data_IF_774862323612
#
_entry.id   IF_774862323612
#
_cell.length_a   1.000
_cell.length_b   1.000
_cell.length_c   1.000
_cell.angle_alpha   90.00
_cell.angle_beta   90.00
_cell.angle_gamma   90.00
#
_symmetry.space_group_name_H-M   'P 1'
#
loop_
_entity.id
_entity.type
_entity.pdbx_description
1 polymer ?
#
# COMPACT_ATOMS: atom_id res chain seq x y z
N UNK A 1 -16.41 -3.82 20.11
CA UNK A 1 -15.46 -4.29 19.49
C UNK A 1 -14.51 -4.85 20.06
N UNK A 2 -13.81 -5.96 19.62
CA UNK A 2 -12.47 -6.48 19.89
C UNK A 2 -11.78 -6.08 18.79
N UNK A 3 -11.07 -5.06 19.32
CA UNK A 3 -10.02 -4.00 18.58
C UNK A 3 -8.71 -5.29 17.56
N UNK A 4 -8.51 -5.75 18.50
CA UNK A 4 -7.34 -7.00 17.85
C UNK A 4 -8.21 -7.85 16.57
N UNK A 5 -9.19 -8.19 17.33
CA UNK A 5 -9.52 -9.18 16.13
C UNK A 5 -10.82 -8.61 14.78
N UNK A 6 -11.03 -7.51 14.82
CA UNK A 6 -10.89 -6.21 13.68
C UNK A 6 -10.26 -5.49 12.72
N UNK A 7 -8.94 -5.63 13.73
CA UNK A 7 -7.48 -5.53 12.74
C UNK A 7 -6.89 -6.42 12.22
N UNK A 8 -7.28 -8.01 12.67
CA UNK A 8 -6.35 -9.27 12.11
C UNK A 8 -7.79 -9.39 11.58
N UNK A 9 -8.78 -8.89 11.13
CA UNK A 9 -9.71 -9.67 10.09
C UNK A 9 -9.63 -8.51 9.00
N UNK A 10 -9.65 -7.43 9.23
CA UNK A 10 -9.58 -6.10 8.49
C UNK A 10 -8.12 -6.26 7.61
N UNK A 11 -6.58 -6.52 8.25
CA UNK A 11 -5.71 -6.87 7.67
C UNK A 11 -5.52 -8.04 6.59
N UNK A 12 -6.22 -9.23 7.06
CA UNK A 12 -6.57 -10.41 6.60
C UNK A 12 -7.38 -9.91 5.49
N UNK A 13 -7.92 -9.32 5.29
CA UNK A 13 -8.45 -9.08 4.12
C UNK A 13 -8.38 -7.98 2.70
N UNK A 14 -6.98 -7.09 3.63
CA UNK A 14 -6.49 -6.03 2.62
C UNK A 14 -5.36 -7.23 1.78
N UNK A 15 -4.61 -7.90 2.65
CA UNK A 15 -3.42 -8.68 2.28
C UNK A 15 -3.74 -9.47 1.21
N UNK A 16 -4.99 -10.33 1.70
CA UNK A 16 -5.41 -11.21 0.75
C UNK A 16 -4.51 -12.86 1.44
N UNK A 17 -3.94 -12.81 2.91
CA UNK A 17 -3.37 -13.92 3.79
C UNK A 17 -4.03 -13.62 5.00
N UNK A 18 -4.30 -14.85 5.66
CA UNK A 18 -4.74 -15.62 6.99
C UNK A 18 -3.63 -15.15 8.33
N UNK A 19 -4.36 -13.63 8.74
CA UNK A 19 -3.92 -12.98 9.91
C UNK A 19 -5.09 -13.27 10.66
N UNK A 20 -4.56 -14.15 12.32
CA UNK A 20 -5.41 -13.98 13.55
C UNK A 20 -4.41 -13.08 14.57
N UNK A 21 -5.54 -13.42 15.50
CA UNK A 21 -4.81 -12.78 17.33
C UNK A 21 -4.17 -13.77 17.73
N UNK A 22 -3.38 -12.88 18.84
CA UNK A 22 -2.46 -14.09 19.42
C UNK A 22 -3.49 -15.10 20.46
N UNK A 23 -4.20 -14.36 21.19
CA UNK A 23 -5.51 -15.30 21.77
C UNK A 23 -5.81 -16.84 20.96
N UNK A 24 -5.89 -16.19 19.34
CA UNK A 24 -6.45 -17.35 18.37
C UNK A 24 -5.78 -18.46 18.30
N UNK A 25 -4.55 -17.51 18.55
CA UNK A 25 -3.27 -18.74 17.86
C UNK A 25 -2.95 -19.79 19.22
N UNK A 26 -2.85 -18.95 20.33
CA UNK A 26 -3.02 -19.92 21.50
C UNK A 26 -4.29 -21.11 21.61
N UNK A 27 -5.21 -21.05 21.05
CA UNK A 27 -6.67 -21.80 21.21
C UNK A 27 -6.17 -23.08 20.10
N UNK A 28 -5.56 -22.74 19.12
CA UNK A 28 -5.63 -23.50 17.39
C UNK A 28 -3.98 -24.27 17.76
N UNK A 29 -3.24 -23.99 18.33
CA UNK A 29 -1.71 -24.44 18.21
C UNK A 29 -2.25 -25.42 19.41
N UNK A 30 -2.55 -25.69 20.10
CA UNK A 30 -2.74 -27.17 20.91
C UNK A 30 -3.69 -28.43 20.17
N UNK A 31 -4.47 -27.52 19.08
CA UNK A 31 -5.35 -28.67 18.32
C UNK A 31 -4.66 -28.78 16.33
N UNK A 32 -3.94 -28.03 16.18
CA UNK A 32 -3.13 -28.30 15.28
C UNK A 32 -1.53 -28.00 15.20
N UNK A 33 -0.67 -28.91 15.99
CA UNK A 33 0.80 -28.68 16.11
C UNK A 33 1.58 -28.81 14.89
N UNK A 34 1.39 -29.13 13.81
CA UNK A 34 1.98 -29.27 12.12
C UNK A 34 1.73 -27.67 11.52
N UNK A 35 1.04 -26.89 12.07
CA UNK A 35 0.67 -25.45 11.35
C UNK A 35 1.84 -24.48 11.40
N UNK A 36 2.02 -23.87 10.81
CA UNK A 36 3.46 -22.97 10.43
C UNK A 36 2.71 -21.73 11.17
N UNK A 37 3.32 -20.97 12.00
CA UNK A 37 2.83 -19.83 12.35
C UNK A 37 4.22 -18.70 12.15
N UNK A 38 3.45 -17.82 12.03
CA UNK A 38 4.50 -16.58 11.61
C UNK A 38 3.78 -15.39 12.31
N UNK A 39 5.20 -14.62 12.93
CA UNK A 39 4.17 -12.99 13.54
C UNK A 39 4.51 -12.45 12.48
N UNK A 40 3.13 -11.41 12.37
CA UNK A 40 3.12 -9.95 12.01
C UNK A 40 3.09 -8.90 12.86
N UNK A 41 3.67 -8.59 12.36
CA UNK A 41 4.37 -7.16 12.94
C UNK A 41 4.47 -5.68 11.86
N UNK A 42 5.05 -4.76 12.55
CA UNK A 42 4.54 -3.74 11.90
C UNK A 42 5.64 -3.16 10.44
N UNK A 43 6.83 -4.11 10.80
CA UNK A 43 7.39 -4.03 9.75
C UNK A 43 7.09 -4.81 8.34
N UNK A 44 6.68 -5.86 8.73
CA UNK A 44 5.28 -6.35 7.66
C UNK A 44 4.57 -5.77 7.34
N UNK A 45 4.03 -5.08 8.22
CA UNK A 45 2.94 -4.21 7.49
C UNK A 45 3.29 -3.11 6.43
N UNK A 46 4.52 -2.44 6.98
CA UNK A 46 5.20 -1.56 6.03
C UNK A 46 5.97 -1.72 4.82
N UNK A 47 6.08 -3.17 4.98
CA UNK A 47 6.69 -3.49 3.56
C UNK A 47 5.76 -4.57 2.45
N UNK A 48 4.53 -4.80 3.37
CA UNK A 48 3.45 -5.05 2.72
C UNK A 48 2.61 -3.57 1.82
N UNK A 49 2.06 -2.40 2.54
CA UNK A 49 1.27 -1.91 2.31
C UNK A 49 1.80 -0.62 1.66
N UNK A 50 3.60 -0.26 1.79
CA UNK A 50 4.18 1.14 1.18
C UNK A 50 5.16 0.23 0.54
N UNK A 51 4.46 0.15 -1.41
CA UNK A 51 5.42 -0.65 -2.07
C UNK A 51 5.90 0.39 -2.49
N UNK A 52 7.56 0.30 -3.10
CA UNK A 52 8.19 1.28 -3.59
C UNK A 52 7.90 1.38 -5.09
N UNK A 53 7.90 2.84 -4.92
CA UNK A 53 8.00 2.85 -6.86
C UNK A 53 9.83 3.16 -7.23
N UNK A 54 10.24 3.22 -8.41
CA UNK A 54 11.46 2.99 -8.73
C UNK A 54 11.72 4.46 -8.87
N UNK A 55 12.86 5.28 -7.95
CA UNK A 55 13.52 6.17 -8.58
C UNK A 55 14.07 5.95 -10.18
N UNK A 56 13.90 7.30 -10.44
CA UNK A 56 14.48 7.61 -11.87
C UNK A 56 15.28 8.37 -11.45
N UNK A 57 16.49 7.83 -11.41
CA UNK A 57 17.63 8.78 -11.21
C UNK A 57 17.61 9.80 -12.24
N UNK A 58 17.55 10.85 -11.28
CA UNK A 58 17.66 12.20 -12.21
C UNK A 58 18.81 12.77 -11.29
N UNK A 59 19.72 12.03 -11.75
CA UNK A 59 21.49 12.61 -11.48
C UNK A 59 21.61 12.48 -13.01
N UNK A 60 22.05 13.91 -13.39
CA UNK A 60 22.50 13.72 -14.81
C UNK A 60 23.44 13.52 -14.56
N UNK A 61 23.96 12.11 -14.81
CA UNK A 61 24.91 11.34 -15.68
C UNK A 61 24.70 11.15 -17.24
N UNK A 62 24.97 11.92 -17.69
CA UNK A 62 25.20 11.92 -19.43
C UNK A 62 26.09 10.92 -19.74
N UNK A 63 25.41 9.56 -19.35
CA UNK A 63 25.99 7.93 -19.71
C UNK A 63 25.44 8.03 -21.31
N UNK A 64 26.29 8.43 -22.07
CA UNK A 64 26.30 8.05 -23.05
C UNK A 64 26.67 6.89 -23.44
N UNK A 65 25.30 6.01 -23.67
CA UNK A 65 25.38 4.83 -24.17
C UNK A 65 25.50 5.14 -25.49
N UNK A 66 26.33 4.68 -26.21
CA UNK A 66 26.47 4.04 -27.78
C UNK A 66 25.53 4.11 -28.49
N UNK A 67 24.67 4.71 -29.36
CA UNK A 67 23.69 3.88 -29.89
C UNK A 67 23.37 2.23 -30.41
N UNK A 68 23.09 1.54 -29.49
CA UNK A 68 22.83 0.21 -29.93
C UNK A 68 21.78 -0.84 -29.29
N UNK A 69 21.11 0.00 -28.08
CA UNK A 69 20.33 -1.13 -27.63
C UNK A 69 19.39 -1.82 -28.62
N UNK A 70 18.85 -2.96 -28.65
CA UNK A 70 17.73 -3.44 -29.48
C UNK A 70 16.77 -4.19 -28.57
N UNK A 71 15.67 -3.23 -29.40
CA UNK A 71 14.41 -3.37 -28.92
C UNK A 71 13.66 -4.69 -29.16
N UNK A 72 13.47 -4.96 -28.03
CA UNK A 72 12.69 -6.33 -28.05
C UNK A 72 10.65 -6.51 -27.43
N UNK A 73 10.06 -6.41 -28.74
CA UNK A 73 9.13 -6.32 -29.12
C UNK A 73 8.07 -7.30 -28.31
N UNK A 74 8.20 -8.43 -28.06
CA UNK A 74 7.71 -9.46 -27.38
C UNK A 74 8.52 -11.12 -26.63
N UNK A 75 8.01 -11.40 -25.72
CA UNK A 75 8.75 -12.25 -25.14
C UNK A 75 7.37 -12.95 -24.46
N UNK A 76 7.06 -14.33 -24.85
CA UNK A 76 6.82 -15.23 -24.62
C UNK A 76 6.66 -15.89 -23.41
N UNK A 77 5.85 -15.79 -21.97
CA UNK A 77 6.53 -16.52 -21.22
C UNK A 77 5.18 -18.26 -21.03
N UNK A 78 5.79 -19.49 -21.14
CA UNK A 78 5.32 -20.52 -20.68
C UNK A 78 4.93 -20.94 -19.18
N UNK A 79 4.01 -21.03 -18.91
CA UNK A 79 3.98 -21.65 -17.22
C UNK A 79 4.11 -22.82 -17.29
N UNK A 80 4.30 -23.54 -16.06
CA UNK A 80 4.24 -25.12 -15.70
C UNK A 80 3.14 -25.70 -15.40
N UNK A 81 2.41 -24.73 -14.97
CA UNK A 81 1.13 -24.77 -14.82
C UNK A 81 -0.14 -24.96 -15.48
N UNK A 82 0.15 -24.72 -16.93
CA UNK A 82 -0.26 -24.32 -17.70
C UNK A 82 -0.80 -23.07 -18.47
N UNK A 83 -0.86 -22.77 -19.53
CA UNK A 83 -1.16 -21.51 -20.25
C UNK A 83 0.26 -20.78 -20.53
N UNK A 84 -0.02 -19.16 -21.06
CA UNK A 84 1.42 -18.62 -21.66
C UNK A 84 0.88 -16.94 -21.37
N UNK A 85 1.39 -16.05 -21.37
CA UNK A 85 1.84 -14.90 -21.26
C UNK A 85 2.49 -13.97 -22.45
N UNK A 86 2.01 -13.27 -22.88
CA UNK A 86 3.30 -12.28 -23.52
C UNK A 86 3.48 -11.40 -23.20
N UNK A 87 4.80 -10.98 -23.03
CA UNK A 87 5.11 -9.69 -22.31
C UNK A 87 6.05 -8.37 -23.77
N UNK A 88 5.69 -7.52 -23.45
CA UNK A 88 5.59 -6.62 -24.71
C UNK A 88 6.52 -5.08 -24.31
N UNK A 89 6.99 -4.75 -25.58
CA UNK A 89 7.44 -3.59 -25.45
C UNK A 89 8.83 -2.77 -24.83
N UNK A 90 9.74 -3.78 -24.84
CA UNK A 90 10.69 -4.33 -23.75
C UNK A 90 12.04 -3.78 -23.95
N UNK A 91 13.32 -3.81 -23.71
CA UNK A 91 14.62 -3.36 -24.30
C UNK A 91 15.93 -4.59 -23.80
N UNK A 92 16.65 -4.61 -24.42
CA UNK A 92 17.63 -5.75 -23.66
C UNK A 92 18.44 -5.66 -22.78
N UNK A 93 18.41 -4.12 -22.07
CA UNK A 93 19.22 -3.73 -20.95
C UNK A 93 18.18 -3.58 -19.69
N UNK A 94 17.30 -4.79 -20.09
CA UNK A 94 16.41 -4.30 -18.57
C UNK A 94 16.70 -5.59 -18.10
N UNK A 95 16.85 -5.89 -16.22
CA UNK A 95 16.93 -6.85 -15.32
C UNK A 95 15.90 -8.01 -15.46
N UNK A 96 15.95 -8.93 -15.32
CA UNK A 96 15.13 -10.16 -14.85
C UNK A 96 14.05 -9.62 -13.75
N UNK A 97 14.40 -8.84 -12.63
CA UNK A 97 13.87 -8.35 -11.88
C UNK A 97 12.81 -7.84 -12.18
N UNK A 98 13.25 -6.86 -13.23
CA UNK A 98 11.83 -6.09 -13.76
C UNK A 98 11.05 -6.98 -14.86
N UNK A 99 11.29 -8.11 -15.41
CA UNK A 99 10.30 -8.52 -16.45
C UNK A 99 10.01 -9.39 -15.15
N UNK A 100 10.10 -10.38 -13.97
CA UNK A 100 9.23 -10.47 -12.60
C UNK A 100 8.30 -9.55 -12.18
N UNK A 101 8.57 -8.27 -12.05
CA UNK A 101 7.51 -7.04 -12.11
C UNK A 101 6.56 -7.14 -12.97
N UNK A 102 7.01 -7.27 -13.97
CA UNK A 102 5.70 -7.34 -15.37
C UNK A 102 4.87 -8.47 -15.56
N UNK A 103 5.28 -9.68 -14.86
CA UNK A 103 4.78 -10.96 -14.95
C UNK A 103 3.71 -10.96 -13.66
N UNK A 104 4.01 -10.30 -12.61
CA UNK A 104 3.16 -9.82 -11.44
C UNK A 104 2.16 -9.25 -11.67
N UNK A 105 2.19 -7.92 -12.72
CA UNK A 105 1.47 -7.19 -12.64
C UNK A 105 0.06 -8.17 -13.27
N UNK A 106 0.21 -9.36 -14.04
CA UNK A 106 -0.30 -9.57 -15.16
C UNK A 106 -0.99 -10.84 -14.26
N UNK A 107 -0.29 -11.76 -13.57
CA UNK A 107 -0.71 -12.77 -13.04
C UNK A 107 -0.74 -13.03 -11.39
N UNK A 108 -0.20 -11.95 -10.42
CA UNK A 108 -0.59 -11.60 -9.14
C UNK A 108 1.01 -12.72 -8.21
N UNK A 109 1.59 -13.00 -9.43
CA UNK A 109 2.86 -13.83 -8.49
C UNK A 109 3.77 -13.23 -8.37
N UNK A 110 4.12 -12.97 -6.34
CA UNK A 110 4.83 -12.09 -6.52
C UNK A 110 6.56 -12.01 -7.03
N UNK A 111 7.57 -11.47 -7.57
CA UNK A 111 8.71 -11.28 -7.60
C UNK A 111 9.36 -12.83 -7.06
N UNK A 112 9.86 -12.49 -6.27
CA UNK A 112 10.69 -13.76 -4.89
C UNK A 112 9.96 -14.83 -5.02
N UNK A 113 9.00 -15.46 -5.48
CA UNK A 113 7.86 -16.13 -5.44
C UNK A 113 8.04 -16.76 -6.87
N UNK A 114 8.38 -16.02 -8.39
CA UNK A 114 8.88 -16.48 -9.23
C UNK A 114 10.14 -17.13 -9.42
N UNK A 115 10.15 -18.13 -10.17
CA UNK A 115 11.54 -18.75 -11.00
C UNK A 115 11.60 -18.61 -12.13
N UNK A 116 12.19 -17.73 -13.37
CA UNK A 116 11.83 -18.01 -14.56
C UNK A 116 13.47 -18.70 -15.18
N UNK A 117 12.53 -19.48 -16.34
CA UNK A 117 13.90 -20.27 -16.29
C UNK A 117 14.51 -20.47 -18.15
N UNK A 118 15.17 -20.18 -18.49
CA UNK A 118 15.55 -20.04 -20.24
C UNK A 118 17.46 -20.63 -20.40
N UNK A 119 16.76 -21.39 -21.55
CA UNK A 119 17.74 -22.62 -21.36
C UNK A 119 18.59 -23.54 -20.65
N UNK A 120 17.55 -24.16 -19.55
CA UNK A 120 18.04 -24.84 -18.61
C UNK A 120 18.50 -24.10 -17.35
N UNK A 121 18.80 -22.92 -17.10
CA UNK A 121 19.25 -21.67 -15.96
C UNK A 121 18.15 -21.24 -15.57
N UNK A 122 18.22 -20.87 -14.56
CA UNK A 122 17.65 -19.76 -13.71
C UNK A 122 18.18 -18.75 -13.99
N UNK A 123 17.53 -17.61 -14.16
CA UNK A 123 17.36 -16.68 -14.23
C UNK A 123 17.35 -15.57 -13.39
N UNK A 124 18.66 -14.80 -12.96
CA UNK A 124 18.94 -14.09 -11.88
C UNK A 124 18.61 -12.50 -11.50
N UNK A 125 18.13 -12.31 -10.82
CA UNK A 125 17.08 -10.74 -10.66
C UNK A 125 18.14 -9.72 -10.93
N UNK A 126 19.29 -10.03 -10.60
CA UNK A 126 20.13 -8.19 -10.91
C UNK A 126 20.71 -8.55 -12.18
N UNK A 127 20.90 -9.95 -13.11
CA UNK A 127 21.00 -9.62 -14.35
C UNK A 127 20.33 -9.02 -15.23
N UNK A 128 21.15 -8.89 -16.90
CA UNK A 128 19.80 -8.23 -17.99
C UNK A 128 19.41 -8.98 -18.64
N UNK A 129 18.49 -8.68 -19.62
CA UNK A 129 18.19 -9.64 -20.79
C UNK A 129 19.05 -10.04 -21.53
N UNK A 130 20.00 -9.19 -22.33
CA UNK A 130 21.05 -9.36 -23.07
C UNK A 130 22.33 -10.35 -22.42
N UNK A 131 22.34 -10.36 -21.00
CA UNK A 131 23.07 -10.81 -20.26
C UNK A 131 23.20 -12.13 -20.40
N UNK A 132 21.84 -12.92 -20.43
CA UNK A 132 21.20 -14.16 -21.38
C UNK A 132 20.76 -14.36 -22.52
N UNK A 133 21.13 -13.23 -23.44
CA UNK A 133 21.07 -13.31 -24.61
C UNK A 133 19.59 -13.57 -25.22
N UNK A 134 18.56 -12.82 -23.91
CA UNK A 134 17.29 -12.92 -24.41
C UNK A 134 17.03 -11.78 -25.30
N UNK A 135 16.34 -12.50 -26.54
CA UNK A 135 15.67 -11.72 -27.62
C UNK A 135 14.05 -11.69 -28.47
N UNK A 136 14.10 -10.64 -29.42
CA UNK A 136 12.56 -10.94 -29.32
C UNK A 136 11.90 -12.31 -29.73
N UNK A 137 11.04 -12.69 -29.99
CA UNK A 137 10.08 -13.36 -29.48
C UNK A 137 10.59 -14.70 -28.96
N UNK A 138 11.58 -14.76 -27.82
CA UNK A 138 11.59 -15.76 -26.68
C UNK A 138 11.07 -16.61 -26.14
N UNK A 139 11.15 -17.59 -25.90
CA UNK A 139 10.17 -18.14 -24.33
C UNK A 139 10.95 -18.38 -23.33
N UNK A 140 10.37 -17.77 -22.35
CA UNK A 140 10.90 -18.58 -20.94
C UNK A 140 9.93 -19.04 -20.19
N UNK A 141 10.36 -19.93 -19.58
CA UNK A 141 9.64 -20.72 -18.36
C UNK A 141 9.29 -19.87 -17.34
N UNK A 142 8.38 -20.30 -16.65
CA UNK A 142 7.73 -19.51 -15.76
C UNK A 142 7.38 -20.58 -14.50
N UNK A 143 8.23 -21.48 -13.64
CA UNK A 143 7.65 -21.90 -12.54
C UNK A 143 7.24 -21.00 -11.38
N UNK A 144 6.05 -21.35 -10.97
CA UNK A 144 6.27 -20.63 -9.39
C UNK A 144 6.83 -21.48 -8.45
N UNK A 145 7.75 -21.19 -7.56
CA UNK A 145 8.05 -21.63 -6.23
C UNK A 145 6.55 -22.16 -5.45
N UNK A 146 6.00 -23.80 -5.64
CA UNK A 146 4.44 -23.58 -5.57
C UNK A 146 4.83 -23.25 -4.23
N UNK A 147 3.20 -22.71 -4.16
CA UNK A 147 2.52 -22.94 -2.61
C UNK A 147 1.83 -24.48 -3.15
N UNK A 148 2.83 -25.33 -2.45
CA UNK A 148 2.14 -25.75 -0.60
C UNK A 148 2.14 -24.41 -0.23
N UNK A 149 0.64 -23.87 -0.19
CA UNK A 149 0.45 -22.28 0.34
C UNK A 149 1.15 -22.06 1.42
N UNK A 150 1.98 -21.15 1.83
CA UNK A 150 2.31 -20.60 3.09
C UNK A 150 0.97 -21.06 4.09
N UNK A 151 1.04 -21.96 4.75
CA UNK A 151 -0.30 -22.88 5.60
C UNK A 151 0.92 -21.97 7.13
N UNK A 152 1.29 -21.20 6.74
CA UNK A 152 1.62 -20.35 7.70
C UNK A 152 0.61 -18.88 8.12
N UNK A 153 -0.35 -19.37 9.01
CA UNK A 153 -1.02 -18.57 9.74
C UNK A 153 0.07 -17.75 10.06
N UNK A 154 -0.45 -15.87 9.84
CA UNK A 154 -0.03 -15.25 10.48
C UNK A 154 -0.22 -14.65 12.09
N UNK A 155 0.23 -14.10 12.78
CA UNK A 155 -0.34 -14.06 14.36
C UNK A 155 0.08 -12.85 14.53
N UNK A 156 -0.78 -11.92 14.48
CA UNK A 156 -1.07 -10.76 15.28
C UNK A 156 -0.10 -10.24 15.92
N UNK A 157 1.06 -9.29 16.27
CA UNK A 157 1.48 -9.09 17.61
C UNK A 157 0.88 -8.48 18.55
N UNK A 158 0.82 -9.17 19.97
CA UNK A 158 0.51 -8.37 20.62
C UNK A 158 0.57 -7.07 20.95
N UNK A 159 2.10 -6.46 20.51
CA UNK A 159 2.01 -5.13 20.92
C UNK A 159 2.07 -4.33 19.57
N UNK A 160 1.30 -4.92 17.98
CA UNK A 160 0.87 -4.53 17.24
C UNK A 160 -0.14 -2.84 17.69
N UNK A 161 -0.80 -3.00 18.44
CA UNK A 161 -1.45 -1.64 18.70
C UNK A 161 -0.80 -0.92 19.96
N UNK A 162 -1.27 0.68 20.18
CA UNK A 162 -1.14 1.03 21.36
C UNK A 162 -2.11 1.86 21.73
N UNK A 163 -3.28 0.71 22.27
CA UNK A 163 -4.39 1.01 23.02
C UNK A 163 -4.71 2.51 23.84
N UNK A 164 -3.50 2.89 24.30
CA UNK A 164 -3.46 4.31 25.46
C UNK A 164 -3.97 5.32 24.53
N UNK A 165 -3.88 5.71 23.33
CA UNK A 165 -3.51 6.62 22.23
C UNK A 165 -5.17 6.21 21.13
N UNK A 166 -5.85 5.22 21.38
CA UNK A 166 -7.16 5.17 20.93
C UNK A 166 -7.87 6.34 20.92
N UNK A 167 -8.57 7.14 20.02
CA UNK A 167 -9.28 8.40 19.86
C UNK A 167 -10.43 7.75 19.39
N UNK A 168 -11.43 8.44 19.57
CA UNK A 168 -12.80 8.48 18.98
C UNK A 168 -13.37 9.84 18.82
N UNK A 169 -13.41 10.30 17.26
CA UNK A 169 -13.78 11.61 16.68
C UNK A 169 -15.21 11.28 15.86
N UNK A 170 -15.87 10.08 16.34
CA UNK A 170 -17.07 9.64 15.64
C UNK A 170 -17.90 11.18 15.97
N UNK A 171 -18.38 11.51 17.62
CA UNK A 171 -18.98 12.75 17.60
C UNK A 171 -18.61 14.29 17.28
N UNK A 172 -17.67 13.95 16.84
CA UNK A 172 -16.78 15.24 16.16
C UNK A 172 -17.15 15.99 14.99
N UNK A 173 -17.74 17.37 14.64
CA UNK A 173 -18.28 17.69 13.72
C UNK A 173 -17.70 18.38 12.74
N UNK A 174 -17.31 19.72 13.78
CA UNK A 174 -15.99 20.38 13.64
C UNK A 174 -15.69 21.31 14.45
N UNK A 175 -14.55 22.24 14.67
CA UNK A 175 -14.05 22.47 15.79
C UNK A 175 -14.00 24.12 15.62
N UNK A 176 -13.69 24.86 15.76
CA UNK A 176 -13.39 26.15 15.69
C UNK A 176 -12.00 26.85 15.32
N UNK A 177 -11.30 25.30 16.03
CA UNK A 177 -9.86 26.08 16.32
C UNK A 177 -9.33 25.05 14.84
N UNK A 178 -8.38 25.69 14.53
CA UNK A 178 -7.04 25.12 13.39
C UNK A 178 -6.06 24.02 13.78
N UNK A 179 -5.88 22.78 13.83
CA UNK A 179 -5.32 21.99 14.15
C UNK A 179 -4.25 22.03 13.25
N UNK A 180 -3.13 21.96 13.71
CA UNK A 180 -1.53 22.24 12.90
C UNK A 180 -0.93 20.75 13.42
N UNK A 181 -0.25 20.41 12.56
CA UNK A 181 0.70 19.15 12.67
C UNK A 181 1.94 19.55 11.56
N UNK A 182 3.36 19.39 12.00
CA UNK A 182 4.63 19.78 11.33
C UNK A 182 4.48 20.94 10.55
N UNK A 183 3.61 21.68 11.08
CA UNK A 183 3.74 23.46 10.61
C UNK A 183 2.32 23.13 9.24
N UNK A 184 1.48 22.17 9.11
CA UNK A 184 0.66 22.20 7.95
C UNK A 184 -0.84 21.69 8.90
N UNK A 185 -1.96 22.27 8.11
CA UNK A 185 -2.92 22.09 8.48
C UNK A 185 -3.35 20.64 8.54
N UNK A 186 -4.15 19.98 10.19
CA UNK A 186 -4.57 18.42 10.12
C UNK A 186 -6.22 18.92 10.30
N UNK A 187 -6.43 18.33 8.95
CA UNK A 187 -8.08 18.24 9.55
C UNK A 187 -7.99 16.81 9.52
N UNK A 188 -8.84 17.04 10.88
CA UNK A 188 -9.03 15.46 11.64
C UNK A 188 -10.21 14.69 11.18
N UNK A 189 -9.89 13.39 11.47
CA UNK A 189 -10.39 12.74 11.28
C UNK A 189 -11.92 12.38 11.47
N UNK A 190 -12.90 13.41 11.67
CA UNK A 190 -14.46 13.51 12.40
C UNK A 190 -15.43 13.10 12.03
N UNK A 191 -15.72 12.23 13.02
CA UNK A 191 -17.16 11.38 12.09
C UNK A 191 -15.87 10.16 12.32
N UNK A 192 -14.74 9.62 12.57
CA UNK A 192 -14.34 8.38 12.19
C UNK A 192 -14.14 7.67 14.00
N UNK A 193 -13.62 6.81 14.06
CA UNK A 193 -12.79 5.97 15.08
C UNK A 193 -11.51 5.92 14.60
N UNK A 194 -10.28 5.58 15.74
CA UNK A 194 -8.49 5.85 15.43
C UNK A 194 -8.41 4.78 16.43
N UNK A 195 -7.57 3.45 15.82
CA UNK A 195 -7.00 2.59 16.73
C UNK A 195 -5.56 3.18 16.49
N UNK A 196 -4.76 3.28 17.38
CA UNK A 196 -2.92 3.40 17.44
C UNK A 196 -2.31 2.65 16.82
N UNK A 197 -1.36 2.38 16.06
CA UNK A 197 -0.35 1.66 15.76
C UNK A 197 0.85 1.88 17.01
N UNK A 198 1.70 0.83 17.37
CA UNK A 198 2.28 0.84 18.51
C UNK A 198 3.65 1.48 17.22
N UNK A 199 3.73 2.46 17.87
CA UNK A 199 5.18 3.50 16.63
C UNK A 199 6.25 3.96 17.70
N UNK A 200 6.10 3.98 18.86
CA UNK A 200 7.04 4.29 19.66
C UNK A 200 8.05 3.90 20.02
N UNK A 201 9.15 4.32 20.01
CA UNK A 201 10.61 3.90 20.06
C UNK A 201 11.04 3.09 18.66
N UNK A 202 10.37 2.88 17.73
CA UNK A 202 10.07 1.91 16.39
C UNK A 202 11.18 2.48 15.88
N UNK A 203 11.54 4.08 15.89
CA UNK A 203 12.27 4.71 14.63
C UNK A 203 13.14 5.02 15.07
N UNK A 204 14.53 5.51 14.66
CA UNK A 204 15.61 6.53 15.33
C UNK A 204 14.92 7.79 16.39
N UNK A 205 13.99 7.85 16.36
CA UNK A 205 13.35 8.95 17.66
C UNK A 205 11.62 9.36 17.00
N UNK A 206 10.98 9.77 17.97
CA UNK A 206 9.81 10.16 18.21
C UNK A 206 9.37 11.73 17.70
N UNK A 207 10.54 12.44 17.55
CA UNK A 207 10.04 13.98 16.80
C UNK A 207 8.77 13.96 15.82
N UNK A 208 9.17 13.19 15.22
CA UNK A 208 7.83 13.16 14.24
C UNK A 208 6.76 13.20 14.69
N UNK A 209 6.13 12.12 15.57
CA UNK A 209 4.80 12.26 16.20
C UNK A 209 4.43 13.46 16.57
N UNK A 210 5.39 14.13 17.55
CA UNK A 210 5.16 15.65 18.02
C UNK A 210 4.48 15.08 19.41
N UNK A 211 5.26 14.25 20.10
CA UNK A 211 4.86 13.80 21.48
C UNK A 211 5.12 14.52 22.60
N UNK A 212 6.22 15.20 22.43
CA UNK A 212 6.88 16.18 23.69
C UNK A 212 7.09 17.45 23.42
N UNK A 213 6.77 18.08 24.54
CA UNK A 213 6.54 20.01 23.82
C UNK A 213 5.25 20.20 23.88
N UNK A 214 3.91 19.67 23.60
CA UNK A 214 3.12 20.09 22.99
C UNK A 214 2.70 21.10 24.22
N UNK A 215 2.39 22.65 23.70
CA UNK A 215 1.65 23.45 24.56
C UNK A 215 -0.10 23.50 24.66
N UNK A 216 0.06 23.40 23.45
CA UNK A 216 -1.34 23.45 23.10
C UNK A 216 -1.87 22.39 22.00
N UNK A 217 -3.34 21.78 22.15
CA UNK A 217 -3.66 20.09 21.00
C UNK A 217 -3.72 21.06 19.93
N UNK A 218 -3.54 22.17 19.41
CA UNK A 218 -3.89 23.01 18.01
C UNK A 218 -2.50 23.36 17.60
N UNK A 219 -1.94 23.04 17.89
CA UNK A 219 -0.30 23.84 17.35
C UNK A 219 1.17 22.67 17.15
N UNK A 220 1.73 22.54 16.22
CA UNK A 220 2.76 21.88 16.01
C UNK A 220 4.08 21.94 16.67
N UNK A 221 5.07 20.56 16.72
CA UNK A 221 6.08 20.76 17.53
C UNK A 221 7.09 20.74 16.63
N UNK A 222 8.40 21.66 17.10
CA UNK A 222 9.49 21.06 16.26
C UNK A 222 9.59 19.62 15.91
N UNK A 223 10.46 19.77 14.71
CA UNK A 223 10.49 17.84 14.22
C UNK A 223 9.22 17.43 13.95
N UNK A 224 8.17 17.95 14.21
CA UNK A 224 6.93 17.31 14.27
C UNK A 224 6.70 17.08 12.71
N UNK A 225 5.96 15.76 12.37
CA UNK A 225 6.00 15.40 10.51
C UNK A 225 4.30 15.57 10.37
N UNK A 226 3.78 15.86 9.20
CA UNK A 226 2.23 16.32 8.59
C UNK A 226 1.46 15.08 9.01
N UNK A 227 0.45 15.04 8.47
CA UNK A 227 -0.75 14.12 9.19
C UNK A 227 -1.05 13.97 7.32
N UNK A 228 -1.48 12.52 6.62
CA UNK A 228 -1.85 12.70 5.63
C UNK A 228 -2.75 10.94 5.67
N UNK A 229 -3.62 10.89 5.16
CA UNK A 229 -4.50 9.82 4.93
C UNK A 229 -3.85 8.88 3.49
N UNK A 230 -3.89 7.66 3.57
CA UNK A 230 -3.35 6.45 2.71
C UNK A 230 -5.10 5.84 2.25
N UNK A 231 -5.58 5.15 1.40
CA UNK A 231 -6.40 4.31 1.34
C UNK A 231 -6.26 2.74 1.35
N UNK A 232 -6.88 2.26 1.33
CA UNK A 232 -7.01 0.32 1.72
C UNK A 232 -6.90 -0.52 0.40
N UNK A 233 -7.59 0.33 -0.64
CA UNK A 233 -7.97 -0.20 -1.91
C UNK A 233 -6.56 -0.58 -3.20
N UNK A 234 -5.70 -2.09 -3.24
CA UNK A 234 -4.99 -2.77 -3.75
C UNK A 234 -4.71 -2.21 -4.77
N UNK A 235 -5.78 -1.84 -6.00
CA UNK A 235 -6.06 -1.37 -7.24
C UNK A 235 -5.45 0.18 -7.79
N UNK A 236 -5.50 1.01 -6.72
CA UNK A 236 -5.18 2.45 -6.68
C UNK A 236 -3.64 3.58 -6.60
N UNK A 237 -2.81 2.13 -5.97
CA UNK A 237 -1.25 2.67 -6.19
C UNK A 237 -0.99 2.53 -7.68
N UNK A 238 -1.51 1.59 -8.29
CA UNK A 238 -1.30 0.99 -10.14
C UNK A 238 -1.90 1.79 -10.85
N UNK A 239 -3.46 2.47 -10.39
CA UNK A 239 -4.03 3.11 -11.19
C UNK A 239 -3.88 4.76 -11.46
N UNK A 240 -3.13 5.19 -10.00
CA UNK A 240 -2.70 6.76 -9.87
C UNK A 240 -2.02 6.59 -11.01
N UNK A 241 -0.67 5.83 -10.74
CA UNK A 241 0.27 5.34 -11.33
C UNK A 241 0.57 5.35 -12.60
N UNK A 242 -0.45 4.11 -13.44
CA UNK A 242 -0.99 3.89 -14.71
C UNK A 242 -1.81 4.60 -15.29
N UNK A 243 -2.86 5.25 -14.63
CA UNK A 243 -3.89 6.38 -15.49
C UNK A 243 -3.63 7.67 -15.70
N UNK A 244 -1.82 8.14 -15.71
CA UNK A 244 -1.58 9.16 -16.83
C UNK A 244 -2.66 9.08 -17.90
N UNK A 245 -3.54 8.43 -18.33
CA UNK A 245 -3.70 8.23 -19.18
C UNK A 245 -5.50 7.69 -19.75
N UNK A 246 -6.25 9.52 -20.12
CA UNK A 246 -7.72 9.58 -20.23
C UNK A 246 -8.17 8.81 -21.85
N UNK A 247 -8.37 7.33 -21.49
CA UNK A 247 -8.83 6.83 -22.88
C UNK A 247 -9.85 7.57 -23.96
N UNK A 248 -10.53 8.41 -23.58
CA UNK A 248 -11.75 9.00 -23.56
C UNK A 248 -10.94 10.89 -24.68
N UNK A 249 -10.03 11.24 -23.93
CA UNK A 249 -9.42 11.94 -24.40
C UNK A 249 -7.83 12.35 -24.61
N UNK A 250 -7.02 11.40 -24.68
CA UNK A 250 -5.79 11.08 -25.63
C UNK A 250 -4.88 12.05 -25.16
N UNK A 251 -4.86 12.49 -23.70
CA UNK A 251 -4.24 13.37 -23.26
C UNK A 251 -3.52 12.43 -21.73
N UNK A 252 -1.75 12.74 -21.78
CA UNK A 252 -1.46 12.24 -20.67
C UNK A 252 -1.19 13.27 -19.11
N UNK A 253 -1.77 12.41 -18.30
CA UNK A 253 -1.92 13.43 -16.80
C UNK A 253 0.18 13.03 -16.72
N UNK A 254 0.07 14.31 -15.68
CA UNK A 254 1.72 14.06 -15.08
C UNK A 254 1.63 14.07 -13.75
N UNK A 255 1.52 12.26 -12.95
CA UNK A 255 2.19 11.99 -11.75
C UNK A 255 2.68 11.04 -12.18
N UNK A 256 3.84 11.25 -10.93
CA UNK A 256 5.22 10.38 -11.12
C UNK A 256 4.87 9.14 -9.86
N UNK A 257 6.00 8.23 -10.52
CA UNK A 257 6.57 8.48 -8.97
C UNK A 257 6.43 8.16 -7.73
N UNK A 258 5.77 7.98 -7.01
CA UNK A 258 5.63 7.92 -5.35
C UNK A 258 4.44 7.22 -4.24
N UNK A 259 4.14 7.15 -3.19
CA UNK A 259 3.37 6.89 -2.05
C UNK A 259 2.22 7.96 -2.44
N UNK A 260 1.04 7.55 -2.45
CA UNK A 260 0.18 8.38 -2.59
C UNK A 260 -0.67 8.17 -1.63
N UNK A 261 -0.67 9.62 -0.90
CA UNK A 261 -1.69 9.78 0.60
C UNK A 261 -2.00 11.81 0.38
N UNK A 262 -3.52 11.52 1.01
CA UNK A 262 -4.04 12.83 0.80
C UNK A 262 -3.95 13.24 2.16
N UNK A 263 -4.36 14.83 2.63
CA UNK A 263 -4.71 15.43 3.83
C UNK A 263 -6.07 15.81 4.10
N UNK A 264 -6.66 14.95 3.06
CA UNK A 264 -7.94 14.63 3.61
C UNK A 264 -8.67 12.93 3.69
N UNK A 265 -9.06 12.52 4.87
CA UNK A 265 -8.97 11.45 4.93
C UNK A 265 -10.68 11.04 4.14
N UNK A 266 -11.84 12.22 3.95
CA UNK A 266 -12.90 11.56 2.91
C UNK A 266 -12.51 11.31 1.65
N UNK A 267 -11.54 12.14 0.70
CA UNK A 267 -10.62 11.58 -0.15
C UNK A 267 -10.38 10.28 -0.04
N UNK A 268 -9.49 10.15 0.92
CA UNK A 268 -8.89 8.69 0.65
C UNK A 268 -10.10 7.56 0.99
N UNK A 269 -10.89 7.54 1.71
CA UNK A 269 -11.71 6.57 1.83
C UNK A 269 -12.79 6.87 0.71
N UNK A 270 -13.51 8.09 -0.36
CA UNK A 270 -14.27 7.69 -1.07
C UNK A 270 -13.82 6.69 -2.27
N UNK A 271 -12.19 7.03 -2.81
CA UNK A 271 -11.87 6.79 -3.90
C UNK A 271 -10.66 5.62 -3.63
N UNK A 272 -10.41 5.70 -2.69
CA UNK A 272 -9.03 4.29 -2.00
C UNK A 272 -9.64 4.06 -1.05
N UNK A 273 -10.54 3.57 -0.50
CA UNK A 273 -10.50 2.51 1.01
C UNK A 273 -11.34 1.72 0.14
N UNK A 274 -10.43 0.43 0.67
CA UNK A 274 -11.60 -1.08 0.21
C UNK A 274 -12.72 -0.99 1.55
N UNK A 275 -13.90 -1.73 1.53
CA UNK A 275 -14.74 -2.05 2.05
C UNK A 275 -14.66 -3.66 2.57
N UNK A 276 -14.53 -3.70 3.94
CA UNK A 276 -14.90 -5.00 4.15
C UNK A 276 -15.94 -5.38 5.66
N UNK A 277 -16.10 -6.52 5.08
CA UNK A 277 -17.35 -6.99 6.96
C UNK A 277 -16.95 -7.60 7.90
N UNK A 278 -17.14 -7.43 8.64
CA UNK A 278 -16.57 -7.71 10.13
C UNK A 278 -18.03 -7.87 10.91
N UNK A 279 -18.21 -8.28 11.93
CA UNK A 279 -19.22 -9.10 12.76
C UNK A 279 -20.45 -8.71 12.04
N UNK A 280 -21.01 -8.82 10.84
CA UNK A 280 -22.55 -8.47 9.84
C UNK A 280 -22.11 -6.96 9.79
N UNK A 281 -21.40 -6.42 9.95
CA UNK A 281 -21.33 -4.59 9.72
C UNK A 281 -20.11 -4.56 8.63
N UNK A 282 -20.75 -3.60 7.54
CA UNK A 282 -19.86 -2.91 6.63
C UNK A 282 -19.15 -1.63 7.04
N UNK A 283 -17.58 -1.91 6.91
CA UNK A 283 -16.85 -1.09 7.28
C UNK A 283 -15.54 -0.44 6.32
N UNK A 284 -15.57 1.13 6.33
CA UNK A 284 -14.17 1.43 5.73
C UNK A 284 -12.85 1.92 6.83
N UNK A 285 -12.06 1.45 6.07
CA UNK A 285 -10.12 1.21 7.13
C UNK A 285 -9.77 2.43 6.39
N UNK A 286 -9.24 3.50 6.61
CA UNK A 286 -7.66 4.48 5.86
C UNK A 286 -6.63 4.30 7.16
N UNK A 287 -5.59 4.39 5.98
CA UNK A 287 -4.07 4.41 7.23
C UNK A 287 -4.33 5.67 7.59
N UNK A 288 -3.65 6.33 8.62
CA UNK A 288 -3.04 7.66 9.37
C UNK A 288 -1.91 7.75 9.18
N UNK A 289 -1.02 8.63 8.66
CA UNK A 289 0.04 8.47 8.61
C UNK A 289 0.68 10.22 8.66
N UNK A 290 1.67 10.09 9.18
CA UNK A 290 2.95 11.04 9.18
C UNK A 290 4.00 10.66 7.83
N UNK A 291 4.27 12.12 7.70
CA UNK A 291 4.78 12.35 6.11
C UNK A 291 5.69 13.58 6.62
N UNK A 292 7.13 13.24 6.07
CA UNK A 292 8.11 14.46 6.54
C UNK A 292 8.05 15.77 5.65
N UNK A 293 8.19 16.52 6.90
CA UNK A 293 8.16 17.83 6.15
C UNK A 293 8.68 17.89 4.65
N UNK A 294 8.25 18.53 3.72
CA UNK A 294 9.21 18.66 2.13
C UNK A 294 9.59 17.45 1.64
N UNK A 295 9.17 16.37 2.14
CA UNK A 295 10.01 14.60 1.25
C UNK A 295 8.49 14.20 0.44
N UNK A 296 7.45 15.33 -0.15
CA UNK A 296 6.42 15.57 -0.82
C UNK A 296 6.24 16.07 -1.91
N UNK A 297 5.88 15.90 -3.13
CA UNK A 297 5.31 17.01 -3.88
C UNK A 297 3.43 16.72 -3.92
N UNK A 298 2.80 18.37 -3.78
CA UNK A 298 1.71 18.54 -3.73
C UNK A 298 1.13 18.31 -5.05
N UNK A 299 -0.04 17.61 -5.26
CA UNK A 299 -0.55 17.91 -6.61
C UNK A 299 -2.05 17.65 -6.06
N UNK A 300 -2.68 19.35 -7.05
CA UNK A 300 -4.18 19.51 -7.17
C UNK A 300 -5.18 19.05 -8.10
N UNK A 301 -6.09 18.39 -7.65
CA UNK A 301 -6.64 17.65 -8.51
C UNK A 301 -8.50 18.60 -8.79
N UNK A 302 -9.43 19.28 -9.48
CA UNK A 302 -10.31 19.98 -9.45
C UNK A 302 -11.51 18.60 -8.76
N UNK A 303 -11.06 17.13 -9.65
CA UNK A 303 -12.02 16.16 -9.18
C UNK A 303 -11.76 15.63 -8.15
N UNK A 304 -10.64 15.56 -7.14
CA UNK A 304 -10.17 14.61 -6.55
C UNK A 304 -9.84 15.18 -5.15
N UNK A 305 -8.86 16.43 -5.40
CA UNK A 305 -8.53 17.29 -4.14
C UNK A 305 -7.08 17.27 -4.04
N UNK A 306 -6.52 17.18 -3.43
CA UNK A 306 -5.08 17.66 -2.98
C UNK A 306 -4.62 15.74 -2.54
N UNK A 307 -3.31 16.03 -3.27
CA UNK A 307 -3.09 14.46 -2.73
C UNK A 307 -0.93 14.91 -2.11
N UNK A 308 -0.40 14.29 -1.58
CA UNK A 308 1.16 14.15 -1.41
C UNK A 308 1.54 12.83 -2.17
N UNK A 309 2.66 13.08 -3.57
CA UNK A 309 3.73 11.92 -4.04
C UNK A 309 4.83 11.73 -3.18
N UNK A 310 4.77 10.91 -2.30
CA UNK A 310 6.33 10.73 -1.07
C UNK A 310 6.66 9.81 -2.51
N UNK A 311 8.23 10.20 -2.73
CA UNK A 311 9.46 9.19 -3.67
C UNK A 311 9.82 8.06 -2.67
N UNK A 312 9.90 8.29 -1.29
CA UNK A 312 11.07 7.35 -0.01
C UNK A 312 9.82 7.11 0.84
N UNK A 313 10.28 5.47 0.95
CA UNK A 313 9.11 4.60 1.97
C UNK A 313 9.71 5.03 3.63
N UNK A 314 10.57 6.00 3.97
CA UNK A 314 11.29 6.07 5.03
C UNK A 314 10.34 7.70 5.39
N UNK A 315 10.20 8.77 4.51
CA UNK A 315 9.56 9.61 4.53
C UNK A 315 8.06 9.69 4.67
N UNK A 316 7.37 8.35 5.00
CA UNK A 316 6.40 8.42 5.61
C UNK A 316 5.79 7.25 6.10
N UNK A 317 5.09 7.35 7.92
CA UNK A 317 5.00 6.13 8.77
C UNK A 317 3.76 6.09 9.29
N UNK A 318 2.94 4.97 8.59
CA UNK A 318 1.67 4.82 9.20
C UNK A 318 1.72 4.89 10.83
N UNK A 319 0.69 5.34 11.99
CA UNK A 319 0.50 5.76 13.09
C UNK A 319 -0.58 5.29 13.94
N UNK A 320 -1.70 5.22 12.79
CA UNK A 320 -3.17 4.97 12.90
C UNK A 320 -3.68 4.09 11.58
N UNK A 321 -5.06 3.63 12.22
CA UNK A 321 -6.12 3.03 11.32
C UNK A 321 -7.44 3.92 11.63
N UNK A 322 -8.11 4.73 10.97
CA UNK A 322 -9.38 5.28 10.95
C UNK A 322 -9.83 4.46 10.27
N UNK A 323 -10.95 4.25 11.13
CA UNK A 323 -12.30 3.24 10.89
C UNK A 323 -13.92 4.00 10.88
N UNK A 324 -14.79 3.76 9.87
CA UNK A 324 -15.77 3.98 9.95
C UNK A 324 -16.99 3.48 9.57
N UNK A 325 -17.94 2.93 10.28
CA UNK A 325 -19.22 2.14 9.81
C UNK A 325 -19.88 2.72 8.64
N UNK A 326 -20.21 2.00 7.54
CA UNK A 326 -20.57 1.81 6.03
C UNK A 326 -22.22 2.24 6.14
N UNK A 327 -22.83 2.72 6.39
CA UNK A 327 -24.15 2.89 6.28
C UNK A 327 -24.85 2.51 5.34
N UNK A 328 -25.35 1.12 5.05
CA UNK A 328 -26.00 0.54 3.97
C UNK A 328 -27.61 1.52 4.27
N UNK A 329 -28.02 2.22 2.75
CA UNK A 329 -29.10 2.75 2.13
C UNK A 329 -29.81 1.25 2.66
N UNK A 330 -30.96 1.38 3.44
CA UNK A 330 -32.76 0.57 4.33
C UNK A 330 -33.18 1.02 2.61
N UNK A 331 -33.76 -0.15 2.49
CA UNK A 331 -34.59 0.32 1.02
C UNK A 331 -35.79 1.73 1.43
N UNK A 332 -36.28 1.98 2.84
CA UNK A 332 -36.87 2.49 3.21
C UNK A 332 -35.96 4.05 2.75
N UNK A 333 -34.91 4.23 3.00
CA UNK A 333 -34.37 5.84 2.72
C UNK A 333 -34.43 6.04 0.90
N UNK A 334 -34.93 4.72 -0.11
CA UNK A 334 -35.42 5.28 -1.13
C UNK A 334 -36.41 5.94 -1.52
N UNK A 335 -37.67 5.01 -0.70
CA UNK A 335 -38.83 5.90 -0.99
C UNK A 335 -38.88 7.73 -0.23
N UNK A 336 -37.86 8.02 0.56
CA UNK A 336 -37.92 9.47 1.06
C UNK A 336 -37.66 10.26 0.56
N UNK A 337 -36.60 10.26 0.03
CA UNK A 337 -35.78 10.59 -1.37
C UNK A 337 -36.46 10.83 -3.07
N UNK A 338 -37.09 9.73 -3.07
CA UNK A 338 -38.53 10.61 -4.38
C UNK A 338 -39.66 11.44 -4.06
N UNK A 339 -40.04 11.53 -2.66
CA UNK A 339 -41.21 12.16 -2.09
C UNK A 339 -40.91 13.64 -1.92
N UNK A 340 -39.33 14.36 -2.52
CA UNK A 340 -38.97 16.13 -2.47
C UNK A 340 -39.67 16.46 -3.91
#
# INVERSE_FOLDING_TARGET
MNTYAFVAAFLSNIMEIPIITYDEYLSQKSSNPDQLYKSFDYNSLQEACMVKGFETSDGVVELVFGNSAENIENIFIKKFSGGSLIIKNLNENITVNFLKNKIYEIEGIPPNEQCLLYNLKTLEGHRTLSYYKIKNDTTIYLNTYLRGGSNAIHVLDPEFLDPRYNYDFTGKICSRETYMRGNFKYNRPNGWGRIALKVLDQFSDNDWLGVQNRRTPFESVEGEWIVSYHGTAKFNANSIAKDGFLLSKGKRFVFGHGIYSTPNIEIAAKYYAKDFVYDREKYKVVFQNRVKPDAYKTVSTDLYGDYFVIGNDRDIRPYGLCFQKVKMLTVNNFYNILRK
#
